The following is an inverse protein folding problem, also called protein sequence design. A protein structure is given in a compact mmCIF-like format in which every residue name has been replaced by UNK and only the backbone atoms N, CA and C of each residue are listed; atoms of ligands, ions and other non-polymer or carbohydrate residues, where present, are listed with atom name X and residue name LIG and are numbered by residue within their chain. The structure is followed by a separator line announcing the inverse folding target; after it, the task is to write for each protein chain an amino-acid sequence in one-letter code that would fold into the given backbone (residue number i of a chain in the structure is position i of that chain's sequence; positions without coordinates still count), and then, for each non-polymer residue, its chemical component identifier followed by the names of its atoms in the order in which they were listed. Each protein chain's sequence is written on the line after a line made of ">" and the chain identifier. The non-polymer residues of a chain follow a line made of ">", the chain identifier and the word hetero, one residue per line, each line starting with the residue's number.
data_IF_806112519574
#
_entry.id   IF_806112519574
#
_cell.length_a   1.000
_cell.length_b   1.000
_cell.length_c   1.000
_cell.angle_alpha   90.00
_cell.angle_beta   90.00
_cell.angle_gamma   90.00
#
_symmetry.space_group_name_H-M   'P 1'
#
loop_
_entity.id
_entity.type
_entity.pdbx_description
1 polymer ?
#
# COMPACT_ATOMS: atom_id res chain seq x y z
N UNK A 1 -15.93 34.39 47.66
CA UNK A 1 -17.15 34.57 46.72
C UNK A 1 -17.86 36.39 46.90
N UNK A 2 -17.63 36.29 45.22
CA UNK A 2 -18.07 38.01 45.59
C UNK A 2 -18.62 38.15 43.66
N UNK A 3 -19.96 38.44 44.10
CA UNK A 3 -20.99 39.06 42.99
C UNK A 3 -20.50 39.46 41.94
N UNK A 4 -21.11 39.30 40.62
CA UNK A 4 -22.29 39.38 39.84
C UNK A 4 -22.62 40.86 39.02
N UNK A 5 -22.99 40.84 38.34
CA UNK A 5 -23.86 40.64 36.78
C UNK A 5 -24.37 42.00 36.12
N UNK A 6 -23.89 41.43 34.25
CA UNK A 6 -25.19 41.71 33.60
C UNK A 6 -25.06 43.75 33.40
N UNK A 7 -25.15 43.70 31.60
CA UNK A 7 -25.89 44.32 30.71
C UNK A 7 -25.18 45.06 29.32
N UNK A 8 -25.29 44.78 28.52
CA UNK A 8 -25.06 46.07 27.05
C UNK A 8 -26.25 46.93 27.06
N UNK A 9 -25.69 47.49 25.87
CA UNK A 9 -26.20 48.57 25.23
C UNK A 9 -25.34 49.70 24.67
N UNK A 10 -26.03 49.30 22.95
CA UNK A 10 -24.87 49.81 21.63
C UNK A 10 -25.17 51.35 22.21
N UNK A 11 -24.77 52.73 21.52
CA UNK A 11 -25.33 53.59 21.01
C UNK A 11 -24.05 53.80 20.02
N UNK A 12 -24.28 54.64 18.62
CA UNK A 12 -23.19 54.25 17.13
C UNK A 12 -22.62 56.20 17.32
N UNK A 13 -21.59 56.13 16.38
CA UNK A 13 -21.44 57.08 15.85
C UNK A 13 -20.30 58.67 16.37
N UNK A 14 -19.61 58.19 14.95
CA UNK A 14 -19.13 60.04 15.06
C UNK A 14 -17.44 59.42 14.97
N UNK A 15 -17.35 59.55 13.32
CA UNK A 15 -15.52 60.21 12.82
C UNK A 15 -15.32 60.99 13.29
N UNK A 16 -13.67 61.55 13.33
CA UNK A 16 -13.40 62.81 12.96
C UNK A 16 -11.69 62.07 12.71
N UNK A 17 -11.39 62.92 11.99
CA UNK A 17 -10.26 62.37 11.09
C UNK A 17 -9.05 63.13 10.88
N UNK A 18 -8.01 62.61 10.98
CA UNK A 18 -6.65 63.79 11.08
C UNK A 18 -5.16 63.15 12.34
N UNK A 19 -4.32 63.09 11.65
CA UNK A 19 -3.20 62.84 10.78
C UNK A 19 -2.60 61.79 11.08
N UNK A 20 -1.43 61.26 9.98
CA UNK A 20 -1.19 60.67 8.92
C UNK A 20 0.39 60.28 10.07
N UNK A 21 0.42 58.54 10.78
CA UNK A 21 1.85 58.11 10.75
C UNK A 21 1.59 56.81 9.86
N UNK A 22 2.25 56.56 8.41
CA UNK A 22 2.40 55.52 7.73
C UNK A 22 2.34 53.94 8.19
N UNK A 23 1.85 53.06 8.24
CA UNK A 23 1.78 52.10 8.56
C UNK A 23 1.84 51.16 7.11
N UNK A 24 2.88 50.67 6.51
CA UNK A 24 2.88 49.84 5.25
C UNK A 24 2.11 48.61 5.28
N UNK A 25 1.57 48.85 4.41
CA UNK A 25 0.55 47.15 4.06
C UNK A 25 1.33 46.53 3.04
N UNK A 26 1.85 45.78 3.26
CA UNK A 26 2.50 45.00 2.99
C UNK A 26 1.31 43.80 2.24
N UNK A 27 1.52 44.02 0.93
CA UNK A 27 0.06 42.62 0.15
C UNK A 27 0.20 41.13 0.67
N UNK A 28 1.72 40.89 0.77
CA UNK A 28 2.51 39.23 0.39
C UNK A 28 1.51 38.86 2.08
N UNK A 29 1.52 39.18 2.79
CA UNK A 29 0.48 39.05 4.65
C UNK A 29 -0.55 38.60 4.14
N UNK A 30 -1.30 38.87 3.50
CA UNK A 30 -3.11 38.82 3.45
C UNK A 30 -3.13 37.74 2.20
N UNK A 31 -2.43 37.53 0.95
CA UNK A 31 -2.30 36.51 -0.07
C UNK A 31 -1.97 35.28 0.73
N UNK A 32 -1.07 35.20 1.56
CA UNK A 32 -0.78 33.79 2.67
C UNK A 32 -2.16 33.18 3.21
N UNK A 33 -2.13 33.93 4.26
CA UNK A 33 -3.64 34.11 4.97
C UNK A 33 -4.87 34.06 4.17
N UNK A 34 -4.94 34.00 2.71
CA UNK A 34 -6.10 33.73 2.18
C UNK A 34 -5.73 32.44 1.57
N UNK A 35 -4.54 32.18 1.28
CA UNK A 35 -4.02 30.56 0.06
C UNK A 35 -4.22 29.46 1.55
N UNK A 36 -3.92 29.58 2.88
CA UNK A 36 -3.79 28.57 3.47
C UNK A 36 -5.44 28.63 4.51
N UNK A 37 -5.83 29.80 4.40
CA UNK A 37 -7.54 29.73 4.72
C UNK A 37 -8.48 28.80 3.58
N UNK A 38 -8.34 29.00 2.32
CA UNK A 38 -8.45 27.88 1.45
C UNK A 38 -8.30 27.02 1.27
N UNK A 39 -7.10 26.55 1.80
CA UNK A 39 -6.45 24.89 1.72
C UNK A 39 -7.16 24.60 2.92
N UNK A 40 -7.35 25.31 4.18
CA UNK A 40 -8.10 24.84 5.12
C UNK A 40 -9.66 24.31 4.68
N UNK A 41 -9.90 25.10 4.24
CA UNK A 41 -11.46 25.22 3.17
C UNK A 41 -11.89 24.09 2.65
N UNK A 42 -10.66 23.64 2.06
CA UNK A 42 -10.48 22.60 1.14
C UNK A 42 -10.38 21.21 1.82
N UNK A 43 -9.23 21.25 2.67
CA UNK A 43 -9.47 19.76 3.37
C UNK A 43 -10.61 19.88 4.89
N UNK A 44 -11.05 20.37 4.88
CA UNK A 44 -12.40 20.89 5.75
C UNK A 44 -14.06 20.01 4.86
N UNK A 45 -13.78 20.52 3.41
CA UNK A 45 -14.32 19.74 2.11
C UNK A 45 -13.91 18.16 2.16
N UNK A 46 -13.13 17.88 2.53
CA UNK A 46 -12.24 16.37 2.30
C UNK A 46 -12.54 15.49 3.40
N UNK A 47 -12.71 15.77 4.16
CA UNK A 47 -13.23 15.46 5.50
C UNK A 47 -14.47 14.92 5.74
N UNK A 48 -15.24 16.21 5.48
CA UNK A 48 -16.92 16.13 5.97
C UNK A 48 -17.75 15.36 4.56
N UNK A 49 -17.27 14.46 4.65
CA UNK A 49 -17.98 13.08 3.13
C UNK A 49 -19.24 12.77 4.63
N UNK A 50 -20.32 12.98 4.10
CA UNK A 50 -21.74 12.00 4.84
C UNK A 50 -21.62 10.59 4.95
N UNK A 51 -21.60 9.99 6.11
CA UNK A 51 -21.58 8.78 6.63
C UNK A 51 -23.02 8.32 6.39
N UNK A 52 -22.32 6.92 5.64
CA UNK A 52 -23.58 5.80 5.69
C UNK A 52 -24.38 5.03 6.70
N UNK A 53 -23.71 5.33 7.69
CA UNK A 53 -24.10 4.76 8.74
C UNK A 53 -23.24 5.63 9.98
N UNK A 54 -23.78 5.48 10.99
CA UNK A 54 -23.18 6.21 12.15
C UNK A 54 -23.48 5.61 13.61
N UNK A 55 -22.30 4.92 14.16
CA UNK A 55 -21.88 3.99 14.83
C UNK A 55 -21.77 5.04 16.40
N UNK A 56 -22.00 4.80 17.81
CA UNK A 56 -21.89 5.90 18.53
C UNK A 56 -21.21 4.55 19.97
N UNK A 57 -19.68 5.06 19.95
CA UNK A 57 -19.28 3.87 21.36
C UNK A 57 -19.64 4.42 22.48
N UNK A 58 -19.80 3.62 24.25
CA UNK A 58 -20.26 4.07 24.72
C UNK A 58 -19.30 4.80 25.48
N UNK A 59 -18.45 4.82 25.29
CA UNK A 59 -17.16 6.31 25.60
C UNK A 59 -18.01 7.56 24.88
N UNK A 60 -18.87 7.53 24.00
CA UNK A 60 -19.44 8.89 23.59
C UNK A 60 -19.02 9.17 21.74
N UNK A 61 -17.67 8.52 21.66
CA UNK A 61 -17.09 8.64 20.27
C UNK A 61 -18.06 8.48 18.95
N UNK A 62 -17.95 9.28 17.93
CA UNK A 62 -18.80 9.38 16.70
C UNK A 62 -17.85 8.61 15.68
N UNK A 63 -18.10 7.77 15.10
CA UNK A 63 -17.86 6.45 14.16
C UNK A 63 -18.85 6.84 12.99
N UNK A 64 -18.47 7.28 12.02
CA UNK A 64 -19.08 7.87 10.75
C UNK A 64 -18.94 6.54 9.65
N UNK A 65 -19.79 5.80 9.17
CA UNK A 65 -18.87 4.36 8.21
C UNK A 65 -18.81 5.16 7.03
N UNK A 66 -17.95 5.29 5.84
CA UNK A 66 -18.48 5.69 4.82
C UNK A 66 -18.02 4.52 3.84
N UNK A 67 -18.83 4.75 2.62
CA UNK A 67 -18.84 3.93 1.54
C UNK A 67 -17.10 3.42 1.09
N UNK A 68 -16.44 2.27 1.58
CA UNK A 68 -15.27 2.42 0.90
C UNK A 68 -14.48 3.15 -0.06
N UNK A 69 -15.24 3.27 -1.24
CA UNK A 69 -15.22 3.77 -2.63
C UNK A 69 -14.82 5.23 -2.47
N UNK A 70 -15.47 5.95 -1.04
CA UNK A 70 -16.08 7.12 -0.71
C UNK A 70 -15.17 7.50 0.75
N UNK A 71 -14.32 6.58 0.71
CA UNK A 71 -13.26 7.31 1.69
C UNK A 71 -12.38 8.27 1.61
N UNK A 72 -12.60 9.45 2.05
CA UNK A 72 -11.62 10.93 2.24
C UNK A 72 -10.49 10.76 1.53
N UNK A 73 -10.02 9.42 2.67
CA UNK A 73 -8.31 8.95 2.24
C UNK A 73 -8.04 8.74 0.61
N UNK A 74 -8.64 8.63 -0.26
CA UNK A 74 -9.02 8.04 -1.79
C UNK A 74 -8.92 9.62 -2.64
N UNK A 75 -9.33 10.44 -1.85
CA UNK A 75 -9.19 12.86 -2.46
C UNK A 75 -8.20 12.76 -2.63
N UNK A 76 -7.11 11.95 -1.91
CA UNK A 76 -5.94 12.85 -1.16
C UNK A 76 -5.20 13.44 -2.14
N UNK A 77 -4.45 14.52 -2.54
CA UNK A 77 -3.41 14.73 -3.89
C UNK A 77 -2.35 13.61 -4.06
N UNK A 78 -1.59 12.96 -3.04
CA UNK A 78 -0.56 11.94 -3.19
C UNK A 78 -1.02 10.98 -3.96
N UNK A 79 -2.16 10.30 -3.49
CA UNK A 79 -3.07 9.11 -4.60
C UNK A 79 -3.27 10.08 -6.53
N UNK A 80 -3.26 11.05 -6.30
CA UNK A 80 -3.94 11.66 -7.67
C UNK A 80 -2.88 11.49 -9.03
N UNK A 81 -3.18 10.78 -9.63
CA UNK A 81 -1.46 10.20 -10.52
C UNK A 81 -0.91 9.10 -10.26
N UNK A 82 -1.85 7.75 -9.33
CA UNK A 82 -0.75 6.73 -8.93
C UNK A 82 -0.65 6.15 -10.39
N UNK A 83 0.61 6.13 -11.10
CA UNK A 83 0.78 4.99 -11.86
C UNK A 83 1.11 3.45 -11.71
N UNK A 84 0.23 2.98 -10.78
CA UNK A 84 0.25 1.42 -10.11
C UNK A 84 -0.97 1.66 -10.21
N UNK A 85 -0.94 -0.37 -10.11
CA UNK A 85 -2.53 -0.64 -10.10
C UNK A 85 -2.10 -2.12 -9.32
N UNK A 86 -3.24 -2.07 -8.13
CA UNK A 86 -2.52 -3.20 -7.00
C UNK A 86 -4.12 -3.89 -7.24
N UNK A 87 -3.74 -5.27 -6.77
CA UNK A 87 -4.65 -6.15 -6.15
C UNK A 87 -3.90 -7.18 -5.54
N UNK A 88 -4.65 -6.78 -3.96
CA UNK A 88 -4.37 -6.98 -2.76
C UNK A 88 -5.32 -7.49 -2.00
N UNK A 89 -4.52 -8.69 -0.91
CA UNK A 89 -5.30 -8.91 0.16
C UNK A 89 -4.63 -8.06 1.38
N UNK A 90 -5.78 -7.30 2.54
CA UNK A 90 -5.22 -6.41 3.02
C UNK A 90 -5.54 -6.57 4.67
N UNK A 91 -4.81 -6.84 5.64
CA UNK A 91 -5.12 -6.78 6.97
C UNK A 91 -4.59 -5.46 8.24
N UNK A 92 -5.08 -4.82 8.95
CA UNK A 92 -4.74 -3.55 9.96
C UNK A 92 -4.89 -4.26 11.22
N UNK A 93 -4.26 -3.30 12.15
CA UNK A 93 -4.73 -3.63 13.26
C UNK A 93 -3.96 -4.06 14.04
N UNK A 94 -2.92 -5.45 14.17
CA UNK A 94 -2.62 -5.97 15.42
C UNK A 94 -0.86 -6.23 14.81
N UNK A 95 -0.47 -5.00 15.49
CA UNK A 95 0.84 -4.88 15.80
C UNK A 95 1.90 -6.14 15.15
N UNK A 96 2.24 -6.02 13.89
CA UNK A 96 2.18 -7.78 13.23
C UNK A 96 4.26 -7.84 13.09
N UNK A 97 4.97 -8.46 13.96
CA UNK A 97 6.13 -8.51 13.54
C UNK A 97 6.66 -9.77 12.62
N UNK A 98 5.48 -10.13 11.44
CA UNK A 98 6.01 -10.64 10.56
C UNK A 98 4.79 -11.15 9.49
N UNK A 99 4.82 -11.58 7.98
CA UNK A 99 4.22 -12.23 7.51
C UNK A 99 4.68 -13.21 6.57
N UNK A 100 3.91 -14.13 5.79
CA UNK A 100 4.41 -15.19 5.33
C UNK A 100 3.00 -15.36 4.20
N UNK A 101 3.24 -15.76 2.97
CA UNK A 101 3.08 -16.50 2.20
C UNK A 101 3.16 -17.22 0.94
N UNK A 102 2.84 -18.62 0.38
CA UNK A 102 2.73 -19.43 -0.48
C UNK A 102 2.40 -18.42 -1.71
N UNK A 103 3.82 -18.16 -2.72
CA UNK A 103 3.31 -17.56 -3.85
C UNK A 103 3.52 -18.28 -4.89
N UNK A 104 2.95 -18.41 -6.07
CA UNK A 104 2.91 -19.41 -6.80
C UNK A 104 3.63 -18.68 -8.22
N UNK A 105 4.39 -19.55 -8.89
CA UNK A 105 5.52 -18.69 -9.80
C UNK A 105 4.93 -18.27 -11.44
N UNK A 106 4.35 -17.18 -11.70
CA UNK A 106 3.94 -17.27 -13.21
C UNK A 106 5.41 -16.10 -13.86
N UNK A 107 5.30 -16.21 -15.41
CA UNK A 107 6.30 -15.62 -15.89
C UNK A 107 4.89 -14.28 -16.85
N UNK A 108 4.61 -13.45 -16.42
CA UNK A 108 3.71 -13.00 -16.81
C UNK A 108 4.29 -12.08 -18.21
N UNK A 109 3.45 -11.33 -19.00
CA UNK A 109 4.29 -10.41 -20.29
C UNK A 109 4.03 -9.56 -19.24
N UNK A 110 5.27 -8.35 -19.50
CA UNK A 110 5.20 -6.68 -19.17
C UNK A 110 5.33 -6.56 -20.69
N UNK A 111 4.43 -5.21 -21.07
CA UNK A 111 3.89 -4.39 -22.34
C UNK A 111 5.21 -3.56 -22.86
N UNK A 112 5.67 -2.92 -21.67
CA UNK A 112 7.11 -2.27 -22.24
C UNK A 112 7.92 -2.42 -21.46
N UNK A 113 9.11 -2.26 -21.44
CA UNK A 113 10.63 -2.27 -20.93
C UNK A 113 10.60 -0.89 -19.61
N UNK A 114 10.01 -0.31 -19.81
CA UNK A 114 9.72 0.82 -18.45
C UNK A 114 8.73 0.52 -16.90
N UNK A 115 7.98 -0.76 -17.58
CA UNK A 115 6.63 -1.19 -16.89
C UNK A 115 7.36 -2.53 -15.96
N UNK A 116 6.62 -2.84 -14.89
CA UNK A 116 7.04 -4.19 -14.18
C UNK A 116 5.66 -4.68 -13.78
N UNK A 117 6.02 -5.28 -12.97
CA UNK A 117 4.67 -6.85 -12.27
C UNK A 117 5.51 -7.02 -11.15
N UNK A 118 4.88 -7.57 -10.45
CA UNK A 118 5.06 -7.83 -9.14
C UNK A 118 3.90 -9.29 -8.59
N UNK A 119 4.47 -10.37 -7.76
CA UNK A 119 3.37 -10.73 -6.98
C UNK A 119 4.59 -10.81 -5.81
N UNK A 120 3.96 -10.19 -4.19
CA UNK A 120 4.87 -10.06 -2.97
C UNK A 120 3.90 -10.00 -1.77
N UNK A 121 4.60 -9.62 -0.81
CA UNK A 121 3.97 -8.80 0.53
C UNK A 121 4.66 -7.75 0.99
N UNK A 122 3.87 -7.05 1.31
CA UNK A 122 3.87 -5.70 2.16
C UNK A 122 3.43 -6.01 3.81
N UNK A 123 5.50 -5.55 4.44
CA UNK A 123 5.21 -4.99 5.77
C UNK A 123 4.99 -3.51 6.16
N UNK A 124 3.92 -2.88 6.64
CA UNK A 124 4.13 -1.19 6.39
C UNK A 124 3.50 -0.73 7.63
N UNK A 125 4.09 0.42 8.24
CA UNK A 125 3.92 1.45 9.35
C UNK A 125 4.11 2.94 8.76
N UNK A 126 3.70 3.65 9.84
CA UNK A 126 3.50 5.20 9.76
C UNK A 126 1.93 5.48 8.61
N UNK A 127 1.99 7.14 8.87
CA UNK A 127 0.66 7.54 8.42
C UNK A 127 1.30 7.08 6.42
N UNK A 128 -0.28 7.26 5.83
CA UNK A 128 -0.93 6.70 5.17
C UNK A 128 -0.21 7.80 4.00
N UNK A 129 0.34 8.50 3.62
CA UNK A 129 1.07 9.55 2.98
C UNK A 129 2.71 9.59 2.96
N UNK A 130 3.44 9.26 4.44
CA UNK A 130 4.61 8.98 4.71
C UNK A 130 5.04 8.02 5.28
N UNK A 131 4.42 6.72 5.19
CA UNK A 131 4.47 5.40 5.55
C UNK A 131 6.07 4.64 4.95
N UNK A 132 6.38 3.86 6.02
CA UNK A 132 7.24 3.00 5.53
C UNK A 132 7.11 1.61 4.95
N UNK A 133 7.48 0.86 4.43
CA UNK A 133 7.51 -0.40 3.58
C UNK A 133 8.64 -1.50 3.70
N UNK A 134 8.64 -2.91 4.05
CA UNK A 134 9.30 -3.43 3.51
C UNK A 134 8.61 -4.63 2.54
N UNK A 135 9.52 -5.42 1.77
CA UNK A 135 8.69 -6.03 0.97
C UNK A 135 9.50 -6.94 0.09
N UNK A 136 8.90 -8.05 -0.26
CA UNK A 136 9.59 -9.31 -0.69
C UNK A 136 8.71 -10.08 -1.45
N UNK A 137 9.24 -10.70 -2.82
CA UNK A 137 8.30 -11.62 -3.63
C UNK A 137 8.88 -12.05 -5.15
N UNK A 138 8.47 -12.11 -5.86
CA UNK A 138 9.17 -12.35 -7.23
C UNK A 138 8.09 -11.20 -8.30
N UNK A 139 9.80 -10.57 -9.24
CA UNK A 139 9.28 -9.52 -9.73
C UNK A 139 9.68 -9.91 -11.19
N UNK A 140 9.07 -8.83 -12.35
CA UNK A 140 8.84 -8.97 -13.74
C UNK A 140 9.58 -7.76 -13.90
N UNK A 141 10.65 -7.24 -14.71
CA UNK A 141 10.94 -5.68 -14.47
C UNK A 141 12.34 -5.66 -15.42
N UNK A 142 11.78 -5.69 -16.93
CA UNK A 142 12.83 -5.66 -17.70
C UNK A 142 14.24 -4.53 -17.72
N UNK A 143 13.69 -3.22 -17.24
CA UNK A 143 14.36 -2.63 -17.22
C UNK A 143 15.38 -2.37 -16.55
N UNK A 144 15.10 -3.06 -15.38
CA UNK A 144 15.75 -3.23 -13.92
C UNK A 144 16.79 -4.68 -14.14
N UNK A 145 16.12 -5.79 -14.98
CA UNK A 145 17.03 -7.21 -14.82
C UNK A 145 17.39 -7.31 -16.21
N UNK A 146 17.33 -6.62 -17.29
CA UNK A 146 17.31 -6.86 -19.10
C UNK A 146 16.83 -8.00 -19.40
N UNK A 147 15.55 -8.46 -19.33
CA UNK A 147 15.14 -9.85 -19.41
C UNK A 147 13.52 -9.86 -18.72
N UNK A 148 12.74 -10.81 -19.06
CA UNK A 148 11.17 -10.51 -18.94
C UNK A 148 11.15 -12.15 -18.03
N UNK A 149 12.61 -12.35 -17.13
CA UNK A 149 12.12 -13.29 -16.13
C UNK A 149 11.80 -13.04 -15.12
N UNK A 150 10.77 -13.89 -14.16
CA UNK A 150 10.46 -13.85 -13.07
C UNK A 150 11.38 -14.05 -12.15
N UNK A 151 11.87 -12.88 -11.15
CA UNK A 151 12.89 -12.78 -10.53
C UNK A 151 12.62 -12.26 -8.73
N UNK A 152 13.32 -12.92 -7.65
CA UNK A 152 13.38 -13.04 -6.58
C UNK A 152 14.03 -11.57 -6.52
N UNK A 153 13.09 -10.76 -5.73
CA UNK A 153 13.54 -9.48 -5.68
C UNK A 153 12.97 -9.06 -3.69
N UNK A 154 13.67 -7.90 -3.29
CA UNK A 154 13.10 -7.47 -2.32
C UNK A 154 12.45 -5.69 -2.40
N UNK A 155 12.11 -5.42 -1.96
CA UNK A 155 12.10 -3.63 -1.76
C UNK A 155 11.89 -3.04 -0.68
N UNK A 156 12.36 -1.94 -0.12
CA UNK A 156 12.14 -0.91 0.66
C UNK A 156 11.95 0.38 0.82
N UNK A 157 10.60 1.38 1.20
CA UNK A 157 10.59 3.19 1.14
C UNK A 157 10.42 3.42 2.65
N UNK A 158 10.66 4.30 3.11
CA UNK A 158 10.14 5.41 4.59
C UNK A 158 9.47 6.54 3.71
N UNK A 159 9.23 6.77 2.93
CA UNK A 159 8.45 8.08 2.75
C UNK A 159 7.27 7.90 1.11
N UNK A 160 6.15 6.66 1.57
CA UNK A 160 5.23 6.29 0.91
C UNK A 160 5.87 6.30 -0.63
N UNK A 161 6.93 5.37 -1.23
CA UNK A 161 7.42 5.65 -2.33
C UNK A 161 7.63 7.30 -3.24
N UNK A 162 7.39 8.20 -2.52
CA UNK A 162 7.43 9.76 -2.84
C UNK A 162 8.73 9.66 -3.35
N UNK A 163 10.07 9.31 -2.82
CA UNK A 163 11.29 9.93 -3.17
C UNK A 163 12.51 8.96 -2.75
N UNK A 164 12.29 8.26 -1.68
CA UNK A 164 12.70 7.18 -1.26
C UNK A 164 12.86 5.61 -1.81
N UNK A 165 13.45 4.67 -1.76
CA UNK A 165 13.30 3.10 -1.55
C UNK A 165 14.36 2.36 -2.95
N UNK A 166 14.39 1.25 -2.98
CA UNK A 166 15.38 0.99 -3.67
C UNK A 166 14.71 -0.84 -3.84
N UNK A 167 14.97 -1.32 -5.14
CA UNK A 167 15.17 -2.52 -5.84
C UNK A 167 16.73 -3.19 -5.56
N UNK A 168 16.49 -4.17 -4.85
CA UNK A 168 17.57 -5.17 -4.64
C UNK A 168 18.68 -4.24 -4.02
N UNK A 169 19.94 -5.06 -4.14
CA UNK A 169 21.47 -4.39 -4.14
C UNK A 169 21.56 -2.73 -4.98
N UNK A 170 20.49 -2.52 -5.90
CA UNK A 170 21.15 -1.43 -6.39
C UNK A 170 20.90 -0.16 -6.06
N UNK A 171 20.78 0.61 -4.44
CA UNK A 171 21.04 1.24 -3.73
C UNK A 171 21.51 0.34 -2.31
N UNK A 172 21.99 1.47 -1.40
CA UNK A 172 22.27 0.93 -0.55
C UNK A 172 20.56 0.89 0.41
N UNK A 173 20.16 -0.76 1.86
CA UNK A 173 19.65 -0.61 2.57
C UNK A 173 19.06 -1.85 2.41
N UNK A 174 19.45 -2.55 1.73
CA UNK A 174 19.63 -3.86 2.02
C UNK A 174 21.23 -4.78 2.40
N UNK A 175 20.82 -6.05 3.87
CA UNK A 175 22.02 -6.58 4.00
C UNK A 175 22.19 -7.83 3.43
N UNK A 176 22.30 -8.66 2.21
CA UNK A 176 22.52 -9.69 1.62
C UNK A 176 23.12 -10.35 2.15
N UNK A 177 22.63 -11.87 2.66
CA UNK A 177 23.77 -12.30 3.72
C UNK A 177 23.84 -14.21 3.16
N UNK A 178 22.93 -14.65 2.35
CA UNK A 178 22.86 -15.74 1.68
C UNK A 178 24.22 -15.75 0.43
N UNK A 179 24.72 -16.97 0.40
CA UNK A 179 25.44 -17.27 -0.70
C UNK A 179 25.13 -18.16 -2.65
N UNK A 180 24.03 -18.93 -1.74
CA UNK A 180 23.41 -19.58 -2.74
C UNK A 180 21.90 -18.74 -3.31
N UNK A 181 21.30 -18.16 -2.69
CA UNK A 181 20.03 -17.31 -3.15
C UNK A 181 20.87 -15.93 -3.43
N UNK A 182 20.43 -15.35 -4.42
CA UNK A 182 20.91 -14.19 -5.05
C UNK A 182 19.81 -13.56 -5.27
N UNK A 183 19.61 -11.71 -4.78
CA UNK A 183 18.53 -11.16 -4.95
C UNK A 183 18.72 -11.09 -6.79
N UNK A 184 17.49 -10.80 -7.33
CA UNK A 184 17.52 -10.42 -8.98
C UNK A 184 17.73 -12.23 -9.87
N UNK A 185 18.02 -12.83 -8.91
CA UNK A 185 18.35 -14.44 -9.75
C UNK A 185 16.68 -15.00 -10.70
N UNK A 186 16.61 -15.58 -11.04
CA UNK A 186 15.74 -15.99 -11.65
C UNK A 186 15.14 -17.07 -10.69
N UNK A 187 13.19 -17.30 -10.85
CA UNK A 187 12.70 -18.34 -10.12
C UNK A 187 12.47 -19.30 -11.24
N UNK A 188 12.39 -20.37 -11.07
CA UNK A 188 12.01 -21.56 -11.53
C UNK A 188 12.11 -22.92 -10.88
N UNK A 189 11.35 -23.85 -11.27
CA UNK A 189 10.23 -23.50 -12.97
C UNK A 189 8.89 -22.80 -12.41
N UNK A 190 8.37 -22.38 -13.70
CA UNK A 190 7.47 -21.52 -13.54
C UNK A 190 5.91 -22.40 -14.01
N UNK A 191 4.78 -21.84 -13.09
CA UNK A 191 3.58 -22.09 -13.78
C UNK A 191 2.45 -22.17 -14.84
N UNK A 192 1.88 -22.61 -15.59
CA UNK A 192 1.39 -23.03 -16.37
C UNK A 192 0.15 -22.93 -16.58
N UNK A 193 -1.22 -22.10 -17.24
CA UNK A 193 -2.24 -22.64 -17.49
C UNK A 193 -2.69 -24.08 -17.38
N UNK A 194 -3.49 -24.20 -16.94
CA UNK A 194 -4.43 -25.66 -16.59
C UNK A 194 -3.04 -26.75 -16.93
N UNK A 195 -2.32 -26.35 -15.83
CA UNK A 195 -0.93 -27.32 -15.95
C UNK A 195 -0.10 -27.19 -14.55
N UNK A 196 1.26 -27.88 -14.68
CA UNK A 196 1.95 -27.66 -13.26
C UNK A 196 1.69 -26.23 -12.64
N UNK A 197 1.69 -26.16 -10.97
CA UNK A 197 1.72 -24.88 -10.51
C UNK A 197 2.85 -24.79 -9.35
N UNK A 198 3.82 -24.36 -9.69
CA UNK A 198 4.94 -24.08 -8.68
C UNK A 198 4.71 -22.50 -7.57
N UNK A 199 5.23 -23.17 -6.56
CA UNK A 199 5.47 -21.86 -5.39
C UNK A 199 6.81 -21.85 -4.85
N UNK A 200 6.73 -20.84 -4.24
CA UNK A 200 7.84 -20.82 -2.97
C UNK A 200 7.31 -19.72 -2.12
N UNK A 201 7.91 -20.25 -0.79
CA UNK A 201 7.13 -19.63 0.46
C UNK A 201 7.90 -18.26 0.54
N UNK A 202 7.17 -16.99 0.85
CA UNK A 202 7.98 -16.20 1.13
C UNK A 202 7.82 -15.17 2.39
N UNK A 203 8.82 -14.59 3.14
CA UNK A 203 8.02 -14.48 4.40
C UNK A 203 9.13 -13.21 4.78
N UNK A 204 8.93 -12.63 5.75
CA UNK A 204 9.54 -11.23 6.16
C UNK A 204 8.87 -11.17 7.84
N UNK A 205 9.98 -10.94 9.06
CA UNK A 205 10.05 -11.25 10.14
C UNK A 205 11.05 -10.24 10.88
N UNK A 206 10.25 -10.02 11.78
CA UNK A 206 11.15 -8.35 12.91
C UNK A 206 12.04 -9.56 13.89
N UNK A 207 13.28 -9.13 13.60
CA UNK A 207 14.18 -9.88 14.76
C UNK A 207 14.12 -8.80 15.98
N UNK A 208 13.16 -9.53 17.39
CA UNK A 208 13.38 -9.02 18.38
C UNK A 208 14.80 -8.57 19.06
N UNK A 209 15.80 -8.97 19.35
CA UNK A 209 17.05 -8.24 19.54
C UNK A 209 17.53 -7.43 18.88
N UNK A 210 17.58 -7.45 17.11
CA UNK A 210 18.37 -6.33 16.20
C UNK A 210 17.66 -5.59 15.73
N UNK A 211 16.11 -6.07 15.86
CA UNK A 211 15.01 -4.83 14.67
C UNK A 211 15.14 -4.89 13.49
N UNK A 212 16.11 -5.89 13.13
CA UNK A 212 16.18 -6.45 11.69
C UNK A 212 14.80 -7.26 11.13
N UNK A 213 14.72 -6.47 9.87
CA UNK A 213 13.43 -6.79 9.00
C UNK A 213 14.25 -8.31 8.38
N UNK A 214 13.85 -9.57 8.30
CA UNK A 214 14.73 -10.91 8.25
C UNK A 214 13.75 -11.17 6.77
N UNK A 215 14.24 -11.35 5.85
CA UNK A 215 13.61 -12.12 4.04
C UNK A 215 14.03 -13.47 4.15
N UNK A 216 13.31 -14.35 3.83
CA UNK A 216 13.18 -15.70 3.96
C UNK A 216 12.58 -16.55 3.04
N UNK A 217 13.10 -17.26 2.30
CA UNK A 217 12.50 -18.23 0.86
C UNK A 217 12.49 -19.74 1.19
N UNK A 218 11.85 -20.11 0.75
CA UNK A 218 11.24 -21.61 0.63
C UNK A 218 10.87 -22.17 1.67
N UNK A 219 11.93 -22.72 2.12
CA UNK A 219 12.38 -23.91 3.77
C UNK A 219 12.67 -22.99 5.03
N UNK A 220 12.20 -21.53 4.72
CA UNK A 220 12.81 -20.51 5.79
C UNK A 220 14.18 -20.38 5.68
N UNK A 221 14.39 -19.86 4.30
CA UNK A 221 16.13 -19.99 4.09
C UNK A 221 16.50 -18.60 4.00
N UNK A 222 17.63 -17.81 5.18
CA UNK A 222 17.82 -16.66 5.21
C UNK A 222 18.32 -15.86 3.43
N UNK A 223 17.42 -14.87 3.08
CA UNK A 223 18.65 -14.31 2.02
C UNK A 223 19.20 -13.27 2.52
N UNK A 224 18.60 -12.28 3.50
CA UNK A 224 19.31 -11.27 3.93
C UNK A 224 18.34 -10.49 4.77
N UNK A 225 18.78 -8.97 5.22
CA UNK A 225 17.64 -8.55 5.91
C UNK A 225 18.07 -6.89 6.19
N UNK A 226 16.70 -6.00 6.09
CA UNK A 226 16.74 -4.61 6.22
C UNK A 226 16.89 -3.89 7.64
N UNK A 227 18.45 -3.38 7.43
CA UNK A 227 18.53 -2.79 8.63
C UNK A 227 17.60 -1.76 9.38
N UNK A 228 17.42 -1.67 11.06
CA UNK A 228 16.28 -0.51 11.37
C UNK A 228 16.85 0.99 11.06
N UNK A 229 17.94 1.44 10.64
CA UNK A 229 18.50 2.67 10.39
C UNK A 229 18.04 3.52 9.40
N UNK A 230 17.61 2.35 8.49
CA UNK A 230 16.53 2.51 7.47
C UNK A 230 15.18 3.81 8.05
N UNK A 231 14.50 2.94 9.16
CA UNK A 231 13.47 3.43 9.25
C UNK A 231 13.05 3.72 10.25
N UNK A 232 12.06 4.87 10.91
CA UNK A 232 11.62 5.37 11.80
C UNK A 232 10.37 4.74 12.66
N UNK A 233 9.96 4.34 11.70
CA UNK A 233 8.39 3.45 12.19
C UNK A 233 8.33 1.88 12.76
N UNK A 234 9.34 1.40 11.16
CA UNK A 234 9.04 -0.09 11.44
C UNK A 234 10.45 -0.61 12.51
N UNK A 235 11.17 0.54 12.77
CA UNK A 235 12.40 -0.23 14.10
C UNK A 235 11.70 0.52 15.20
N UNK A 236 10.74 1.80 15.95
CA UNK A 236 10.14 1.90 17.20
C UNK A 236 8.87 0.60 17.00
N UNK A 237 8.26 0.38 16.27
CA UNK A 237 6.81 -0.33 16.11
C UNK A 237 7.13 -1.85 15.20
N UNK A 238 6.09 -2.49 15.03
CA UNK A 238 6.01 -3.67 14.13
C UNK A 238 5.16 -2.95 12.52
N UNK A 239 4.82 -3.85 11.93
CA UNK A 239 4.00 -3.10 10.81
C UNK A 239 2.38 -2.65 11.50
N UNK A 240 1.77 -2.11 11.29
CA UNK A 240 0.44 -1.54 11.36
C UNK A 240 -0.51 -2.73 10.21
N UNK A 241 0.31 -2.78 8.98
CA UNK A 241 -0.06 -3.31 8.01
C UNK A 241 0.27 -4.36 7.35
N UNK A 242 -0.65 -5.35 6.45
CA UNK A 242 0.24 -6.79 6.08
C UNK A 242 -0.25 -6.22 4.83
N UNK A 243 0.04 -6.45 3.72
CA UNK A 243 -0.60 -6.90 2.60
C UNK A 243 0.01 -8.11 1.84
N UNK A 244 -0.97 -8.50 0.92
CA UNK A 244 -0.17 -10.11 -0.30
C UNK A 244 -0.71 -9.63 -1.28
N UNK A 245 -0.11 -9.73 -2.45
CA UNK A 245 -0.76 -10.24 -3.46
C UNK A 245 -0.10 -9.33 -4.92
N UNK A 246 -0.68 -8.59 -6.16
CA UNK A 246 0.16 -8.21 -7.10
C UNK A 246 0.03 -6.31 -6.98
N UNK A 247 1.41 -6.26 -7.64
CA UNK A 247 1.62 -4.64 -8.49
C UNK A 247 1.63 -4.66 -9.84
N UNK A 248 1.23 -3.37 -10.73
CA UNK A 248 2.05 -3.60 -12.15
C UNK A 248 2.08 -1.88 -11.98
N UNK A 249 3.08 -1.38 -11.97
CA UNK A 249 3.89 -0.06 -12.86
C UNK A 249 3.46 0.28 -14.49
N UNK A 250 2.73 1.24 -14.73
CA UNK A 250 2.68 1.54 -15.49
C UNK A 250 2.88 3.05 -15.99
N UNK A 251 3.36 3.91 -16.89
CA UNK A 251 2.90 5.22 -17.04
C UNK A 251 1.78 5.50 -18.18
N UNK A 252 1.39 4.68 -18.40
CA UNK A 252 -0.31 4.56 -19.20
C UNK A 252 -1.64 4.59 -17.83
N UNK A 253 -1.44 4.30 -16.87
CA UNK A 253 -2.34 4.16 -15.65
C UNK A 253 -2.48 5.15 -15.56
N UNK A 254 -4.23 5.57 -15.71
CA UNK A 254 -5.18 6.60 -15.40
C UNK A 254 -4.63 8.12 -15.68
N UNK A 255 -3.81 7.58 -17.31
CA UNK A 255 -3.76 9.04 -17.97
C UNK A 255 -3.45 8.84 -19.73
N UNK A 256 -3.75 7.44 -20.25
CA UNK A 256 -3.87 7.08 -21.58
C UNK A 256 -4.76 6.39 -21.78
N UNK A 257 -5.73 6.15 -22.67
CA UNK A 257 -6.24 5.13 -23.02
C UNK A 257 -5.45 4.43 -24.62
N UNK A 258 -5.27 3.57 -24.85
CA UNK A 258 -5.66 2.36 -24.41
C UNK A 258 -4.90 1.87 -22.81
N UNK A 259 -5.46 1.27 -21.94
CA UNK A 259 -4.50 0.64 -20.62
C UNK A 259 -3.65 -0.03 -21.26
N UNK A 260 -2.71 -0.27 -20.07
CA UNK A 260 -1.54 -0.96 -20.58
C UNK A 260 -2.10 -2.73 -20.70
N UNK A 261 -1.43 -3.18 -21.54
CA UNK A 261 -1.13 -4.89 -21.63
C UNK A 261 -0.40 -5.61 -20.87
N UNK A 262 0.10 -4.98 -20.02
CA UNK A 262 1.13 -5.37 -18.79
C UNK A 262 0.10 -6.83 -17.65
N UNK A 263 0.57 -7.46 -17.96
CA UNK A 263 -0.28 -8.84 -16.96
C UNK A 263 0.32 -8.92 -15.74
N UNK A 264 -1.04 -9.18 -14.66
CA UNK A 264 -0.65 -9.09 -13.15
C UNK A 264 -0.64 -10.76 -13.04
N UNK A 265 0.14 -11.41 -12.26
CA UNK A 265 0.38 -12.52 -12.22
C UNK A 265 0.16 -13.80 -12.94
N UNK A 266 -0.65 -14.12 -13.19
CA UNK A 266 -0.41 -15.38 -14.47
C UNK A 266 -1.38 -14.83 -15.79
N UNK A 267 -1.55 -13.34 -15.52
CA UNK A 267 -2.74 -12.37 -16.91
C UNK A 267 -4.10 -12.78 -16.57
N UNK A 268 -4.63 -13.83 -16.04
CA UNK A 268 -5.81 -14.50 -15.61
C UNK A 268 -6.24 -13.70 -14.15
N UNK A 269 -7.91 -13.44 -14.31
CA UNK A 269 -8.34 -12.82 -13.27
C UNK A 269 -8.63 -13.65 -12.11
N UNK A 270 -8.67 -13.45 -11.20
CA UNK A 270 -9.20 -14.10 -9.98
C UNK A 270 -9.82 -15.12 -9.75
N UNK A 271 -11.27 -15.14 -10.39
CA UNK A 271 -11.96 -15.87 -10.59
C UNK A 271 -11.51 -16.63 -11.56
N UNK A 272 -10.39 -17.00 -12.55
CA UNK A 272 -10.26 -18.19 -13.24
C UNK A 272 -9.36 -19.04 -12.08
N UNK A 273 -9.50 -19.10 -10.43
CA UNK A 273 -8.63 -19.82 -8.99
C UNK A 273 -7.90 -21.13 -9.72
N UNK A 274 -7.45 -22.16 -8.62
CA UNK A 274 -6.56 -22.10 -8.94
C UNK A 274 -6.27 -23.44 -10.43
N UNK A 275 -4.70 -22.89 -11.25
CA UNK A 275 -4.93 -24.00 -11.77
C UNK A 275 -4.67 -22.05 -13.24
N UNK A 276 -5.32 -21.06 -13.10
CA UNK A 276 -5.47 -20.14 -14.18
C UNK A 276 -4.93 -19.00 -13.69
N UNK A 277 -5.45 -18.42 -12.27
CA UNK A 277 -5.10 -17.31 -11.47
C UNK A 277 -3.59 -17.36 -10.68
N UNK A 278 -3.44 -16.21 -10.41
CA UNK A 278 -2.05 -16.15 -9.24
C UNK A 278 -2.54 -16.52 -8.22
N UNK A 279 -2.16 -17.17 -7.16
CA UNK A 279 -2.08 -17.00 -5.69
C UNK A 279 -1.86 -17.07 -4.77
N UNK A 280 -2.00 -16.90 -3.55
CA UNK A 280 -1.08 -16.86 -2.28
C UNK A 280 -1.71 -17.56 -1.40
N UNK A 281 -1.23 -18.70 -1.46
CA UNK A 281 -1.78 -19.93 -0.37
C UNK A 281 -0.76 -19.42 0.99
N UNK A 282 -1.62 -20.11 2.08
CA UNK A 282 -1.17 -20.20 3.85
C UNK A 282 -0.67 -18.64 3.85
N UNK A 283 -1.67 -17.74 3.85
CA UNK A 283 -1.38 -16.44 4.37
C UNK A 283 -1.64 -16.63 5.65
N UNK A 284 -0.15 -16.05 6.15
CA UNK A 284 0.29 -15.83 7.90
C UNK A 284 0.66 -14.57 7.99
N UNK A 285 0.56 -14.23 9.26
CA UNK A 285 0.66 -13.03 10.08
C UNK A 285 1.52 -13.40 11.19
N UNK A 286 2.60 -12.94 11.53
CA UNK A 286 3.29 -13.06 13.35
C UNK A 286 2.76 -11.89 13.96
N UNK A 287 1.97 -12.27 15.10
CA UNK A 287 1.54 -11.36 16.30
C UNK A 287 2.62 -11.12 17.57
N UNK A 288 2.20 -10.87 18.59
CA UNK A 288 2.92 -10.60 19.98
C UNK A 288 2.23 -12.36 20.54
N UNK A 289 1.16 -12.93 20.13
CA UNK A 289 1.51 -14.64 20.29
C UNK A 289 2.52 -15.51 19.66
N UNK A 290 3.54 -14.69 18.76
CA UNK A 290 4.54 -15.65 18.42
C UNK A 290 4.23 -16.79 18.02
N UNK A 291 2.72 -16.63 17.36
CA UNK A 291 2.12 -18.41 16.06
C UNK A 291 2.05 -17.17 14.75
N UNK A 292 2.61 -18.23 13.84
CA UNK A 292 2.11 -18.55 12.60
C UNK A 292 0.65 -18.32 12.48
N UNK A 293 -0.30 -17.63 12.36
CA UNK A 293 -1.57 -17.27 12.39
C UNK A 293 -2.01 -17.04 10.93
N UNK A 294 -3.38 -17.49 10.33
CA UNK A 294 -4.42 -16.90 9.43
C UNK A 294 -4.90 -15.52 10.07
N UNK A 295 -4.61 -13.94 9.23
CA UNK A 295 -5.37 -12.68 10.12
C UNK A 295 -6.72 -13.24 10.65
N UNK A 296 -7.00 -12.50 11.36
CA UNK A 296 -8.63 -12.35 11.80
C UNK A 296 -9.67 -11.77 10.81
N UNK A 297 -8.65 -10.32 10.56
CA UNK A 297 -10.08 -10.05 9.78
C UNK A 297 -8.64 -9.46 8.62
N UNK A 298 -9.58 -9.72 7.06
CA UNK A 298 -8.67 -9.49 6.18
C UNK A 298 -9.83 -9.18 4.82
N UNK A 299 -9.58 -7.75 4.09
CA UNK A 299 -10.08 -7.23 3.00
C UNK A 299 -9.21 -7.62 1.47
N UNK A 300 -10.31 -7.53 0.91
CA UNK A 300 -9.59 -7.50 -0.67
C UNK A 300 -9.61 -6.29 -1.04
N UNK A 301 -8.83 -5.55 -2.05
CA UNK A 301 -7.99 -3.91 -2.40
C UNK A 301 -7.92 -4.21 -3.93
N UNK A 302 -8.81 -3.57 -4.74
CA UNK A 302 -8.31 -3.41 -6.12
C UNK A 302 -8.11 -1.69 -6.70
N UNK A 303 -7.50 -1.08 -6.88
CA UNK A 303 -7.29 0.11 -7.66
C UNK A 303 -8.64 0.40 -9.34
N UNK A 304 -8.46 -0.41 -9.95
CA UNK A 304 -9.37 -0.74 -11.11
C UNK A 304 -9.65 -2.50 -11.68
N UNK A 305 -10.89 -2.80 -10.66
CA UNK A 305 -11.17 -3.97 -10.76
C UNK A 305 -11.12 -5.07 -12.25
N UNK A 306 -11.91 -3.98 -13.30
CA UNK A 306 -12.43 -4.32 -14.52
C UNK A 306 -10.93 -4.81 -14.74
N UNK A 307 -9.67 -4.26 -14.52
CA UNK A 307 -8.13 -4.62 -15.14
C UNK A 307 -7.50 -5.65 -14.96
N UNK A 308 -7.89 -5.49 -13.28
CA UNK A 308 -6.80 -6.67 -12.27
C UNK A 308 -7.78 -6.60 -11.30
N UNK A 309 -7.90 -8.12 -10.63
CA UNK A 309 -8.91 -8.51 -9.64
C UNK A 309 -7.91 -8.95 -8.74
N UNK A 310 -8.73 -9.49 -7.31
CA UNK A 310 -8.59 -10.25 -6.21
C UNK A 310 -9.66 -10.77 -5.40
N UNK A 311 -9.65 -11.88 -5.30
CA UNK A 311 -10.37 -12.78 -4.56
C UNK A 311 -9.53 -13.67 -3.62
N UNK A 312 -10.28 -13.21 -2.60
CA UNK A 312 -10.12 -14.31 -1.24
C UNK A 312 -11.42 -15.37 -1.04
N UNK A 313 -11.01 -16.65 -1.56
CA UNK A 313 -11.64 -17.78 -1.55
C UNK A 313 -11.58 -19.05 -0.56
N UNK A 314 -12.58 -19.49 0.37
CA UNK A 314 -12.34 -20.30 1.00
C UNK A 314 -13.46 -21.56 0.35
N UNK A 315 -13.42 -22.83 0.19
CA UNK A 315 -14.41 -23.79 -0.60
C UNK A 315 -15.69 -23.84 0.66
N UNK A 316 -14.83 -23.88 1.75
CA UNK A 316 -15.88 -24.17 3.18
C UNK A 316 -15.50 -23.47 4.13
N UNK A 317 -16.39 -23.30 5.16
CA UNK A 317 -15.74 -22.85 6.74
C UNK A 317 -14.58 -23.66 7.15
N UNK A 318 -14.67 -24.61 6.71
CA UNK A 318 -13.55 -25.68 7.61
C UNK A 318 -12.25 -25.71 7.02
N UNK A 319 -12.01 -24.79 5.26
CA UNK A 319 -10.63 -25.03 4.70
C UNK A 319 -10.43 -23.10 4.38
N UNK A 320 -9.34 -23.22 4.49
CA UNK A 320 -8.45 -22.13 4.76
C UNK A 320 -8.50 -21.37 3.54
N UNK A 321 -8.79 -19.85 3.36
CA UNK A 321 -8.72 -19.11 2.53
C UNK A 321 -7.35 -18.97 1.14
N UNK A 322 -8.12 -19.21 0.27
CA UNK A 322 -6.79 -19.21 -0.78
C UNK A 322 -6.67 -17.49 -1.32
N UNK A 323 -6.13 -16.70 -1.44
CA UNK A 323 -5.98 -15.49 -2.59
C UNK A 323 -5.51 -15.54 -3.39
N UNK A 324 -6.52 -15.19 -4.80
CA UNK A 324 -6.20 -15.15 -5.81
C UNK A 324 -6.42 -13.82 -6.19
N UNK A 325 -5.50 -13.43 -7.01
CA UNK A 325 -5.13 -12.16 -7.63
C UNK A 325 -4.99 -12.21 -9.09
N UNK A 326 -4.60 -11.05 -10.18
CA UNK A 326 -4.41 -11.09 -11.34
C UNK A 326 -5.65 -10.51 -12.73
N UNK A 327 -4.82 -10.14 -13.62
CA UNK A 327 -5.31 -10.10 -14.68
C UNK A 327 -4.60 -9.32 -15.99
N UNK A 328 -5.39 -9.03 -16.96
CA UNK A 328 -4.30 -8.87 -18.36
C UNK A 328 -4.46 -7.53 -18.44
N UNK A 329 -5.13 -6.31 -17.60
CA UNK A 329 -4.59 -5.16 -18.04
C UNK A 329 -5.48 -4.75 -18.64
N UNK A 330 -5.01 -4.74 -20.04
CA UNK A 330 -6.23 -4.41 -21.60
C UNK A 330 -7.11 -5.35 -21.59
N UNK A 331 -8.39 -5.05 -21.52
CA UNK A 331 -9.51 -5.25 -21.11
C UNK A 331 -10.87 -5.22 -21.44
N UNK A 332 -10.90 -4.75 -23.41
CA UNK A 332 -11.91 -3.97 -23.73
C UNK A 332 -13.40 -4.86 -23.27
N UNK A 333 -14.36 -4.04 -22.95
CA UNK A 333 -14.58 -2.79 -23.18
C UNK A 333 -14.17 -2.19 -22.12
N UNK A 334 -14.17 -2.38 -21.27
CA UNK A 334 -13.76 -1.88 -19.31
C UNK A 334 -12.56 -1.57 -19.51
N UNK A 335 -11.53 -2.01 -19.86
CA UNK A 335 -10.13 -1.24 -19.30
C UNK A 335 -9.56 -1.16 -21.19
N UNK A 336 -10.14 -0.59 -21.36
CA UNK A 336 -9.80 0.00 -22.72
C UNK A 336 -8.39 1.11 -23.16
#
# INVERSE_FOLDING_TARGET
>A
MGKRRIIMLLLAMGLFVLNGGAADHHPHVKSKANQATLEVRKMLKLLNKPGVKTIKSEDGDIVDCVDIYKQPAFDHPALRNHKIQAAILITVGYSYTGAQGDINIWNPRVQSPDEFTTAQIWLKNGPGDAFESVESGWVVNPKLYGDGASRLFVYWTKDAYKSTGCFDLTCSGFVHTNKDLALGMALGPVSSEMGPQYQATFSITKDSHTNNWWVRVGQNIPVGYFPPELFFYLTRGVAALVEWGGEVYSSKIKKNHPHTATEMGSGDFAWGKLGNACYIKQVRIIDYSMQLKYPEWVGTYTDEEYCYTALNHAASLAEEPVFYFGGPGLNPPDCN
#
